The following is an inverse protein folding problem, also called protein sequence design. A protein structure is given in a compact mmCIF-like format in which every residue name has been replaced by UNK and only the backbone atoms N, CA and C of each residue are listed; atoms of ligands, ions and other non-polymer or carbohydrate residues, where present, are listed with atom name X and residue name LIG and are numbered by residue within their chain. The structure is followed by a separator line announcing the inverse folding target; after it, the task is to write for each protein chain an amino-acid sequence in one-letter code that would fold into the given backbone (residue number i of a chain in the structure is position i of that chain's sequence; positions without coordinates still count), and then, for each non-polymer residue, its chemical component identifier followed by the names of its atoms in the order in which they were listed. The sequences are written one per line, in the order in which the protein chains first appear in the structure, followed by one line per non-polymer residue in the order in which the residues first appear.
data_IF_814966158614
#
_entry.id   IF_814966158614
#
_cell.length_a   1.000
_cell.length_b   1.000
_cell.length_c   1.000
_cell.angle_alpha   90.00
_cell.angle_beta   90.00
_cell.angle_gamma   90.00
#
_symmetry.space_group_name_H-M   'P 1'
#
loop_
_entity.id
_entity.type
_entity.pdbx_description
1 polymer ?
#
# COMPACT_ATOMS: atom_id res chain seq x y z
N UNK A 1 25.64 47.17 18.63
CA UNK A 1 25.95 46.21 17.64
C UNK A 1 25.86 44.95 18.16
N UNK A 2 26.51 45.02 19.89
CA UNK A 2 26.20 43.38 20.28
C UNK A 2 24.64 42.92 20.42
N UNK A 3 24.24 44.49 21.24
CA UNK A 3 22.56 44.62 21.44
C UNK A 3 21.61 43.63 20.80
N UNK A 4 22.25 44.38 19.62
CA UNK A 4 21.33 43.77 18.40
C UNK A 4 21.41 42.49 18.15
N UNK A 5 23.13 41.52 18.35
CA UNK A 5 23.05 40.47 17.80
C UNK A 5 22.17 39.46 19.28
N UNK A 6 22.25 40.21 20.12
CA UNK A 6 21.70 39.38 21.68
C UNK A 6 20.96 39.22 21.39
N UNK A 7 19.56 40.14 21.00
CA UNK A 7 18.00 40.43 20.57
C UNK A 7 17.86 39.59 19.32
N UNK A 8 18.56 39.33 18.43
CA UNK A 8 18.26 38.06 16.98
C UNK A 8 19.12 36.99 17.04
N UNK A 9 19.82 36.17 18.41
CA UNK A 9 20.06 35.33 18.92
C UNK A 9 18.77 34.80 19.69
N UNK A 10 18.21 35.91 20.88
CA UNK A 10 16.56 35.42 21.49
C UNK A 10 15.48 35.44 20.59
N UNK A 11 15.14 35.65 19.80
CA UNK A 11 14.23 35.61 18.52
C UNK A 11 14.35 34.26 17.88
N UNK A 12 16.02 33.84 17.08
CA UNK A 12 16.18 32.75 16.80
C UNK A 12 15.43 31.63 17.84
N UNK A 13 15.76 31.45 18.96
CA UNK A 13 16.18 30.66 20.15
C UNK A 13 14.34 30.42 20.73
N UNK A 14 13.85 31.56 20.42
CA UNK A 14 12.33 31.58 20.62
C UNK A 14 11.43 30.68 18.96
N UNK A 15 11.95 30.64 17.54
CA UNK A 15 11.59 30.39 16.48
C UNK A 15 11.24 28.84 16.73
N UNK A 16 13.19 28.78 17.22
CA UNK A 16 13.33 26.91 17.03
C UNK A 16 12.56 26.54 18.07
N UNK A 17 12.39 27.03 19.45
CA UNK A 17 11.15 26.00 20.47
C UNK A 17 10.01 26.44 20.04
N UNK A 18 9.31 27.48 19.38
CA UNK A 18 7.95 27.04 18.31
C UNK A 18 7.86 26.02 17.65
N UNK A 19 8.91 26.10 16.47
CA UNK A 19 8.98 24.88 15.46
C UNK A 19 9.08 23.82 15.88
N UNK A 20 9.62 23.72 17.31
CA UNK A 20 9.81 22.12 18.07
C UNK A 20 8.54 21.66 18.37
N UNK A 21 7.99 22.35 19.45
CA UNK A 21 6.69 22.23 19.74
C UNK A 21 5.68 22.16 18.57
N UNK A 22 5.47 22.60 17.44
CA UNK A 22 4.29 22.49 15.96
C UNK A 22 5.51 21.11 15.91
N UNK A 23 6.08 21.10 15.43
CA UNK A 23 6.55 19.31 14.65
C UNK A 23 6.07 18.37 16.11
N UNK A 24 6.15 18.76 17.50
CA UNK A 24 5.81 17.51 18.32
C UNK A 24 4.27 17.64 18.76
N UNK A 25 3.54 18.60 18.54
CA UNK A 25 1.98 18.29 18.60
C UNK A 25 1.06 17.75 17.02
N UNK A 26 2.18 17.35 16.09
CA UNK A 26 1.94 16.67 14.78
C UNK A 26 2.35 15.74 15.28
N UNK A 27 3.10 15.38 15.66
CA UNK A 27 4.13 13.74 15.63
C UNK A 27 2.95 12.95 16.08
N UNK A 28 2.15 12.97 17.01
CA UNK A 28 1.37 11.39 17.31
C UNK A 28 0.09 11.66 16.40
N UNK A 29 -0.87 12.88 15.81
CA UNK A 29 -1.79 12.82 15.05
C UNK A 29 -0.97 11.72 13.53
N UNK A 30 -0.08 12.09 13.07
CA UNK A 30 0.62 11.56 11.78
C UNK A 30 0.89 10.41 12.11
N UNK A 31 1.33 9.61 13.33
CA UNK A 31 1.62 8.49 13.31
C UNK A 31 0.21 7.61 13.07
N UNK A 32 -0.98 8.26 13.81
CA UNK A 32 -1.96 7.71 13.90
C UNK A 32 -2.83 7.40 12.29
N UNK A 33 -2.29 8.75 11.66
CA UNK A 33 -3.02 8.11 10.40
C UNK A 33 -2.29 7.56 9.74
N UNK A 34 -0.65 7.39 9.34
CA UNK A 34 0.09 6.04 8.69
C UNK A 34 -0.33 4.80 9.12
N UNK A 35 -0.87 4.31 10.56
CA UNK A 35 -1.02 3.00 11.28
C UNK A 35 -3.26 3.38 10.64
N UNK A 36 -3.69 3.94 10.21
CA UNK A 36 -4.81 3.76 9.68
C UNK A 36 -4.89 3.84 8.22
N UNK A 37 -3.80 4.68 7.99
CA UNK A 37 -3.45 4.27 5.97
C UNK A 37 -3.29 2.65 5.38
N UNK A 38 -2.00 2.46 6.15
CA UNK A 38 -2.16 1.00 6.09
C UNK A 38 -2.87 0.05 6.74
N UNK A 39 -3.36 0.05 7.34
CA UNK A 39 -4.64 -0.93 7.56
C UNK A 39 -5.92 -0.61 6.58
N UNK A 40 -5.93 0.22 6.42
CA UNK A 40 -7.09 0.71 5.12
C UNK A 40 -6.27 0.18 3.47
N UNK A 41 -4.94 0.42 3.35
CA UNK A 41 -4.74 -0.15 2.63
C UNK A 41 -4.69 -2.06 2.62
N UNK A 42 -4.50 -2.35 3.66
CA UNK A 42 -4.47 -3.89 3.59
C UNK A 42 -5.75 -4.42 3.29
N UNK A 43 -6.73 -3.88 3.90
CA UNK A 43 -8.08 -3.70 3.85
C UNK A 43 -8.73 -4.19 2.57
N UNK A 44 -8.37 -2.88 1.70
CA UNK A 44 -8.78 -2.36 0.04
C UNK A 44 -8.47 -3.36 -0.37
N UNK A 45 -6.71 -3.55 -0.20
CA UNK A 45 -5.92 -4.43 -1.50
C UNK A 45 -5.45 -5.81 -0.57
N UNK A 46 -6.58 -6.10 -0.59
CA UNK A 46 -6.30 -7.79 -0.31
C UNK A 46 -5.41 -8.43 -1.48
N UNK A 47 -4.32 -9.30 -1.15
CA UNK A 47 -3.17 -9.60 -2.00
C UNK A 47 -3.64 -11.02 -2.55
N UNK A 48 -4.66 -11.11 -3.70
CA UNK A 48 -5.17 -12.08 -4.39
C UNK A 48 -3.42 -13.34 -4.65
N UNK A 49 -3.67 -14.31 -3.59
CA UNK A 49 -2.58 -15.34 -4.05
C UNK A 49 -3.16 -15.53 -5.34
N UNK A 50 -2.19 -15.64 -6.18
CA UNK A 50 -2.38 -16.04 -7.14
C UNK A 50 -1.77 -17.30 -7.13
N UNK A 51 -2.39 -18.31 -7.88
CA UNK A 51 -1.74 -19.34 -8.82
C UNK A 51 -2.33 -18.21 -9.77
N UNK A 52 -2.07 -17.56 -11.37
CA UNK A 52 -3.02 -17.14 -12.23
C UNK A 52 -3.87 -18.41 -12.43
N UNK A 53 -5.20 -18.34 -12.94
CA UNK A 53 -6.14 -19.32 -13.15
C UNK A 53 -5.30 -19.64 -14.83
N UNK A 54 -4.21 -18.44 -15.43
CA UNK A 54 -3.77 -18.98 -17.16
C UNK A 54 -2.65 -20.00 -16.44
N UNK A 55 -1.98 -20.30 -15.41
CA UNK A 55 -1.31 -21.12 -15.32
C UNK A 55 -1.77 -22.91 -14.91
N UNK A 56 -3.56 -22.97 -15.16
CA UNK A 56 -4.09 -24.03 -14.91
C UNK A 56 -4.97 -24.38 -16.32
N UNK A 57 -4.61 -23.57 -17.32
CA UNK A 57 -5.03 -24.18 -18.08
C UNK A 57 -4.09 -25.93 -19.12
N UNK A 58 -3.89 -27.01 -18.45
CA UNK A 58 -3.65 -27.90 -19.10
C UNK A 58 -4.12 -28.07 -20.55
N UNK A 59 -3.38 -27.57 -21.86
CA UNK A 59 -3.43 -28.34 -22.89
C UNK A 59 -3.94 -29.66 -22.99
N UNK A 60 -5.35 -29.94 -23.25
CA UNK A 60 -5.26 -31.54 -23.49
C UNK A 60 -4.85 -31.65 -24.63
N UNK A 61 -3.77 -32.23 -24.43
CA UNK A 61 -3.10 -32.86 -25.19
C UNK A 61 -3.83 -33.93 -26.36
N UNK A 62 -4.32 -33.44 -27.38
CA UNK A 62 -4.85 -34.68 -28.26
C UNK A 62 -3.89 -35.76 -28.95
N UNK A 63 -3.41 -36.45 -28.05
CA UNK A 63 -2.63 -37.70 -29.31
C UNK A 63 -3.73 -38.81 -29.36
N UNK A 64 -4.35 -38.76 -29.98
CA UNK A 64 -5.62 -39.53 -30.78
C UNK A 64 -5.51 -41.33 -30.53
N UNK A 65 -6.86 -41.72 -30.55
CA UNK A 65 -7.01 -43.19 -31.56
C UNK A 65 -8.61 -43.69 -30.88
N UNK A 66 -9.52 -42.97 -31.25
CA UNK A 66 -10.75 -43.70 -30.76
C UNK A 66 -12.34 -42.50 -31.15
N UNK A 67 -13.41 -43.14 -31.57
CA UNK A 67 -14.66 -42.71 -32.04
C UNK A 67 -15.36 -41.49 -30.90
N UNK A 68 -14.79 -41.74 -29.66
CA UNK A 68 -15.45 -41.38 -28.61
C UNK A 68 -14.32 -40.06 -27.92
N UNK A 69 -13.94 -39.17 -28.02
CA UNK A 69 -13.63 -37.88 -27.49
C UNK A 69 -14.42 -36.43 -27.43
N UNK A 70 -15.26 -36.62 -26.59
CA UNK A 70 -16.09 -35.91 -25.86
C UNK A 70 -14.60 -34.61 -25.02
N UNK A 71 -14.71 -33.70 -25.79
CA UNK A 71 -13.87 -32.67 -25.49
C UNK A 71 -14.77 -32.04 -24.57
N UNK A 72 -14.86 -32.03 -23.14
CA UNK A 72 -15.93 -31.26 -22.33
C UNK A 72 -15.13 -30.01 -22.31
N UNK A 73 -15.23 -29.05 -22.78
CA UNK A 73 -15.00 -27.71 -22.32
C UNK A 73 -15.97 -26.88 -21.19
N UNK A 74 -15.04 -27.07 -19.95
CA UNK A 74 -15.71 -26.11 -18.98
C UNK A 74 -15.96 -24.99 -19.29
N UNK A 75 -16.73 -24.25 -19.31
CA UNK A 75 -16.81 -22.52 -19.22
C UNK A 75 -17.61 -22.00 -18.11
N UNK A 76 -16.93 -21.86 -17.25
CA UNK A 76 -16.99 -20.78 -16.11
C UNK A 76 -18.21 -19.88 -16.10
N UNK A 77 -19.26 -20.10 -16.30
CA UNK A 77 -20.32 -18.82 -16.40
C UNK A 77 -20.40 -18.18 -14.73
N UNK A 78 -19.60 -17.27 -14.74
CA UNK A 78 -19.69 -16.14 -13.87
C UNK A 78 -21.29 -15.47 -13.85
N UNK A 79 -22.14 -15.48 -12.58
CA UNK A 79 -23.43 -14.80 -12.83
C UNK A 79 -23.23 -13.20 -12.00
#
# INVERSE_FOLDING_TARGET
MLEWVLQNQERSDTSIRNMTELVGSHTAPIQKLEMQMRDLSREQNPKRKGTFPSDIIANPKGSGSGPTSHIMAITTRSG
#
